data_IF_309240761205
#
_entry.id   IF_309240761205
#
_cell.length_a   1.000
_cell.length_b   1.000
_cell.length_c   1.000
_cell.angle_alpha   90.00
_cell.angle_beta   90.00
_cell.angle_gamma   90.00
#
_symmetry.space_group_name_H-M   'P 1'
#
loop_
_entity.id
_entity.type
_entity.pdbx_description
1 polymer ?
#
# COMPACT_ATOMS: atom_id res chain seq x y z
N UNK A 1 -18.70 -62.00 -32.41
CA UNK A 1 -18.03 -61.91 -31.02
C UNK A 1 -16.46 -61.29 -30.68
N UNK A 2 -16.22 -61.23 -31.59
CA UNK A 2 -14.53 -60.73 -31.92
C UNK A 2 -14.77 -59.29 -31.23
N UNK A 3 -15.78 -58.32 -32.16
CA UNK A 3 -15.80 -56.82 -32.07
C UNK A 3 -16.47 -56.65 -30.57
N UNK A 4 -16.67 -57.01 -29.84
CA UNK A 4 -17.36 -57.09 -28.53
C UNK A 4 -16.35 -56.92 -27.57
N UNK A 5 -15.68 -57.99 -28.25
CA UNK A 5 -14.35 -58.57 -27.15
C UNK A 5 -13.08 -57.47 -27.40
N UNK A 6 -13.11 -56.41 -28.29
CA UNK A 6 -12.34 -55.44 -28.46
C UNK A 6 -12.72 -54.10 -28.33
N UNK A 7 -13.76 -54.39 -28.06
CA UNK A 7 -14.94 -53.05 -27.26
C UNK A 7 -14.22 -52.75 -25.72
N UNK A 8 -14.51 -54.05 -25.11
CA UNK A 8 -14.47 -54.25 -23.96
C UNK A 8 -12.71 -53.74 -23.36
N UNK A 9 -12.08 -54.28 -24.24
CA UNK A 9 -11.01 -54.15 -23.83
C UNK A 9 -10.24 -52.31 -23.95
N UNK A 10 -10.68 -52.08 -24.91
CA UNK A 10 -10.54 -50.52 -25.23
C UNK A 10 -11.00 -49.28 -24.14
N UNK A 11 -12.40 -49.86 -24.20
CA UNK A 11 -12.81 -49.30 -22.87
C UNK A 11 -11.97 -49.19 -21.52
N UNK A 12 -11.30 -50.87 -21.16
CA UNK A 12 -10.74 -51.11 -20.40
C UNK A 12 -9.52 -50.32 -19.58
N UNK A 13 -8.40 -50.14 -21.22
CA UNK A 13 -7.55 -48.98 -21.03
C UNK A 13 -7.84 -47.58 -21.17
N UNK A 14 -8.90 -47.22 -21.58
CA UNK A 14 -9.73 -45.58 -21.53
C UNK A 14 -9.89 -45.34 -20.42
N UNK A 15 -10.52 -46.12 -19.34
CA UNK A 15 -10.29 -46.24 -18.03
C UNK A 15 -9.29 -46.34 -17.36
N UNK A 16 -8.41 -47.28 -17.50
CA UNK A 16 -6.92 -47.21 -16.91
C UNK A 16 -6.23 -45.87 -17.43
N UNK A 17 -6.08 -45.34 -18.18
CA UNK A 17 -5.72 -43.97 -18.86
C UNK A 17 -6.23 -42.73 -17.83
N UNK A 18 -7.40 -42.73 -17.79
CA UNK A 18 -8.24 -41.63 -17.36
C UNK A 18 -8.03 -41.78 -15.72
N UNK A 19 -7.39 -42.80 -14.89
CA UNK A 19 -7.19 -42.88 -13.72
C UNK A 19 -5.64 -43.04 -13.44
N UNK A 20 -4.94 -43.38 -14.50
CA UNK A 20 -3.56 -42.55 -13.62
C UNK A 20 -3.34 -41.29 -14.10
N UNK A 21 -4.15 -40.65 -15.24
CA UNK A 21 -3.91 -39.21 -15.30
C UNK A 21 -4.51 -38.36 -14.12
N UNK A 22 -5.61 -38.94 -13.63
CA UNK A 22 -6.36 -38.12 -12.44
C UNK A 22 -5.29 -38.38 -11.21
N UNK A 23 -4.37 -38.97 -11.40
CA UNK A 23 -3.50 -39.88 -9.81
C UNK A 23 -2.12 -38.23 -10.10
N UNK A 24 -1.68 -38.55 -11.69
CA UNK A 24 -0.60 -37.65 -12.11
C UNK A 24 -0.91 -36.10 -11.81
N UNK A 25 -2.71 -35.49 -12.38
CA UNK A 25 -2.70 -34.20 -12.05
C UNK A 25 -3.16 -34.09 -10.18
N UNK A 26 -3.41 -35.46 -9.62
CA UNK A 26 -3.53 -35.17 -7.72
C UNK A 26 -2.40 -34.99 -7.41
N UNK A 27 -0.87 -35.53 -8.09
CA UNK A 27 -0.07 -35.39 -7.59
C UNK A 27 0.92 -34.13 -8.11
N UNK A 28 0.72 -33.61 -9.34
CA UNK A 28 0.67 -32.51 -9.75
C UNK A 28 0.47 -31.07 -8.39
N UNK A 29 -0.59 -31.36 -8.23
CA UNK A 29 -1.36 -29.99 -7.37
C UNK A 29 -0.76 -30.15 -5.85
N UNK A 30 -0.35 -31.26 -5.29
CA UNK A 30 0.27 -31.42 -4.53
C UNK A 30 1.54 -30.87 -3.90
N UNK A 31 2.14 -31.38 -5.37
CA UNK A 31 3.41 -30.80 -5.11
C UNK A 31 3.72 -29.39 -5.84
N UNK A 32 2.72 -28.63 -6.45
CA UNK A 32 2.62 -27.62 -6.33
C UNK A 32 2.45 -26.68 -5.15
N UNK A 33 1.60 -27.09 -4.30
CA UNK A 33 1.23 -26.64 -2.93
C UNK A 33 2.41 -26.73 -2.08
N UNK A 34 3.27 -27.68 -1.79
CA UNK A 34 4.47 -28.23 -1.22
C UNK A 34 5.16 -27.11 -1.48
N UNK A 35 5.93 -26.79 -2.99
CA UNK A 35 6.71 -25.65 -3.32
C UNK A 35 6.68 -24.19 -3.26
N UNK A 36 5.12 -23.69 -2.96
CA UNK A 36 4.66 -22.31 -3.09
C UNK A 36 4.90 -22.49 -1.40
N UNK A 37 4.34 -23.21 -0.18
CA UNK A 37 4.45 -23.42 0.80
C UNK A 37 6.10 -23.42 1.52
N UNK A 38 6.78 -23.69 0.82
CA UNK A 38 8.56 -23.57 1.06
C UNK A 38 8.52 -22.29 0.98
N UNK A 39 8.50 -21.33 -0.11
CA UNK A 39 8.33 -19.93 -0.42
C UNK A 39 7.41 -18.83 0.16
N UNK A 40 6.39 -19.41 0.70
CA UNK A 40 5.54 -18.56 1.80
C UNK A 40 6.05 -18.23 3.13
N UNK A 41 6.45 -19.65 3.80
CA UNK A 41 7.01 -20.07 4.62
C UNK A 41 8.38 -19.16 5.30
N UNK A 42 9.23 -18.82 4.51
CA UNK A 42 10.12 -18.24 4.53
C UNK A 42 10.17 -16.58 4.45
N UNK A 43 8.97 -16.35 3.69
CA UNK A 43 7.96 -14.72 3.60
C UNK A 43 7.61 -14.40 5.24
N UNK A 44 6.76 -15.56 5.53
CA UNK A 44 5.65 -15.20 6.54
C UNK A 44 6.36 -14.98 8.19
N UNK A 45 8.03 -15.94 8.24
CA UNK A 45 8.52 -15.36 9.01
C UNK A 45 8.85 -14.72 9.47
N UNK A 46 9.51 -13.90 7.76
CA UNK A 46 10.20 -12.18 8.03
C UNK A 46 9.83 -11.52 8.74
N UNK A 47 7.66 -11.15 8.00
CA UNK A 47 7.01 -10.68 8.37
C UNK A 47 6.48 -10.64 9.86
N UNK A 48 6.65 -11.90 10.55
CA UNK A 48 6.29 -12.25 11.99
C UNK A 48 7.28 -11.50 12.72
N UNK A 49 8.35 -11.79 11.98
CA UNK A 49 9.82 -11.27 12.97
C UNK A 49 9.51 -9.90 12.72
N UNK A 50 9.57 -8.91 11.94
CA UNK A 50 8.72 -7.53 11.85
C UNK A 50 7.93 -7.12 12.60
N UNK A 51 6.56 -7.47 12.45
CA UNK A 51 5.61 -6.70 13.00
C UNK A 51 5.28 -7.86 14.99
N UNK A 52 6.00 -8.63 15.00
CA UNK A 52 5.68 -9.71 16.17
C UNK A 52 3.92 -10.07 16.09
N UNK A 53 3.19 -10.28 17.00
CA UNK A 53 2.28 -10.38 17.37
C UNK A 53 1.17 -8.85 17.02
N UNK A 54 1.37 -8.10 16.34
CA UNK A 54 0.60 -7.56 16.20
C UNK A 54 -0.27 -7.41 14.73
N UNK A 55 0.28 -8.44 14.10
CA UNK A 55 -0.57 -9.24 13.13
C UNK A 55 -0.93 -10.70 13.22
N UNK A 56 -2.67 -10.90 13.08
CA UNK A 56 -2.39 -12.22 12.92
C UNK A 56 -2.45 -12.87 12.02
N UNK A 57 -1.29 -13.93 11.87
CA UNK A 57 -0.79 -14.69 11.26
C UNK A 57 -1.17 -15.63 10.22
N UNK A 58 -1.91 -14.89 9.11
CA UNK A 58 -2.82 -15.95 8.08
C UNK A 58 -2.30 -17.17 7.96
N UNK A 59 -2.90 -18.43 8.74
CA UNK A 59 -2.03 -19.81 8.23
C UNK A 59 -2.37 -20.02 6.18
N UNK A 60 -1.44 -20.45 5.81
CA UNK A 60 -1.25 -20.69 4.60
C UNK A 60 -2.74 -21.04 4.03
N UNK A 61 -3.59 -20.57 3.08
CA UNK A 61 -4.92 -20.74 3.40
C UNK A 61 -5.34 -21.73 2.24
N UNK A 62 -5.86 -23.11 2.08
CA UNK A 62 -6.75 -23.92 0.64
C UNK A 62 -7.11 -22.71 -0.23
N UNK A 63 -6.07 -22.20 -0.81
CA UNK A 63 -6.80 -21.94 -2.46
C UNK A 63 -7.51 -19.67 -1.87
N UNK A 64 -6.80 -18.93 -1.54
CA UNK A 64 -6.95 -17.81 -2.20
C UNK A 64 -6.10 -17.00 -2.80
N UNK A 65 -6.88 -16.32 -3.87
CA UNK A 65 -5.85 -15.61 -4.41
C UNK A 65 -4.86 -14.59 -4.46
N UNK A 66 -5.56 -14.40 -2.93
CA UNK A 66 -4.51 -12.56 -2.49
C UNK A 66 -4.79 -13.17 -1.07
N UNK A 67 -3.44 -12.71 -0.33
CA UNK A 67 -3.19 -13.03 1.29
C UNK A 67 -2.94 -11.87 2.09
N UNK A 68 -3.59 -11.49 2.75
CA UNK A 68 -3.24 -9.93 3.70
C UNK A 68 -2.96 -10.58 4.47
N UNK A 69 -2.11 -9.45 5.61
CA UNK A 69 -2.04 -9.81 6.48
C UNK A 69 -2.17 -8.46 7.79
N UNK A 70 -3.71 -8.80 7.91
CA UNK A 70 -4.52 -7.61 9.25
C UNK A 70 -4.16 -7.94 10.63
N UNK A 71 -4.28 -7.06 11.42
CA UNK A 71 -4.73 -7.20 12.46
C UNK A 71 -6.27 -8.00 13.20
N UNK A 72 -6.37 -8.24 14.54
CA UNK A 72 -7.58 -8.76 14.65
C UNK A 72 -8.59 -8.12 14.86
N UNK A 73 -8.52 -6.65 14.86
CA UNK A 73 -9.00 -5.38 14.50
C UNK A 73 -9.43 -4.67 13.39
N UNK A 74 -10.97 -4.73 12.78
CA UNK A 74 -10.77 -4.26 11.15
C UNK A 74 -10.97 -2.74 11.31
N UNK A 75 -10.94 -1.87 12.31
CA UNK A 75 -10.54 -0.37 12.72
C UNK A 75 -9.41 0.21 12.65
N UNK A 76 -8.54 -0.89 12.38
CA UNK A 76 -7.09 -0.53 12.87
C UNK A 76 -6.37 0.18 11.71
N UNK A 77 -5.75 0.87 11.54
CA UNK A 77 -4.49 1.73 10.20
C UNK A 77 -4.13 0.25 9.01
N UNK A 78 -3.91 -0.58 9.90
CA UNK A 78 -3.47 -1.70 9.24
C UNK A 78 -4.26 -1.93 8.08
N UNK A 79 -5.22 -2.58 9.52
CA UNK A 79 -6.63 -3.84 9.14
C UNK A 79 -7.05 -3.20 7.52
N UNK A 80 -6.97 -1.40 7.77
CA UNK A 80 -7.80 -0.65 6.75
C UNK A 80 -7.44 -0.51 5.47
N UNK A 81 -5.83 -0.26 5.80
CA UNK A 81 -4.93 -0.19 4.82
C UNK A 81 -4.64 -1.81 3.48
N UNK A 82 -4.29 -2.67 4.16
CA UNK A 82 -4.35 -3.99 3.43
C UNK A 82 -5.83 -4.18 2.75
N UNK A 83 -6.98 -4.20 3.75
CA UNK A 83 -8.21 -4.18 2.96
C UNK A 83 -8.35 -3.37 1.85
N UNK A 84 -7.71 -2.29 1.66
CA UNK A 84 -8.20 -1.51 0.40
C UNK A 84 -7.23 -1.80 -0.43
N UNK A 85 -6.19 -2.38 0.03
CA UNK A 85 -5.40 -3.42 -1.19
C UNK A 85 -5.45 -4.25 -1.75
N UNK A 86 -6.02 -5.18 -0.92
CA UNK A 86 -6.57 -6.64 -1.28
C UNK A 86 -7.74 -6.22 -2.23
N UNK A 87 -8.92 -4.97 -1.96
CA UNK A 87 -9.68 -5.11 -2.72
C UNK A 87 -9.43 -4.78 -4.55
N UNK A 88 -8.24 -3.78 -4.20
CA UNK A 88 -8.05 -3.21 -5.28
C UNK A 88 -7.34 -4.37 -6.09
N UNK A 89 -6.05 -4.99 -5.60
CA UNK A 89 -5.61 -6.19 -6.28
C UNK A 89 -6.48 -7.43 -6.93
N UNK A 90 -7.69 -7.28 -5.90
CA UNK A 90 -8.47 -8.84 -6.30
C UNK A 90 -9.19 -8.26 -7.41
N UNK A 91 -9.17 -6.86 -7.90
CA UNK A 91 -10.18 -6.77 -9.36
C UNK A 91 -9.39 -6.77 -10.31
N UNK A 92 -7.83 -7.17 -10.20
CA UNK A 92 -7.23 -7.22 -11.48
C UNK A 92 -6.35 -8.92 -11.11
N UNK A 93 -6.72 -9.49 -10.13
CA UNK A 93 -6.21 -10.88 -10.00
C UNK A 93 -6.44 -11.72 -10.78
N UNK A 94 -5.67 -13.19 -11.43
CA UNK A 94 -6.14 -13.74 -12.33
C UNK A 94 -6.69 -14.96 -11.61
N UNK A 95 -7.82 -15.62 -12.05
CA UNK A 95 -8.02 -16.99 -11.29
C UNK A 95 -7.07 -18.33 -11.51
N UNK A 96 -6.67 -19.13 -10.85
CA UNK A 96 -5.53 -20.44 -10.91
C UNK A 96 -6.46 -20.83 -11.56
N UNK A 97 -5.03 -21.55 -12.54
CA UNK A 97 -5.56 -23.14 -13.29
C UNK A 97 -4.77 -24.18 -12.56
N UNK A 98 -5.06 -25.48 -13.77
CA UNK A 98 -4.09 -26.53 -13.30
C UNK A 98 -2.83 -26.47 -13.18
N UNK A 99 -2.13 -25.96 -14.16
CA UNK A 99 -0.90 -25.71 -14.29
C UNK A 99 -0.45 -24.14 -13.71
N UNK A 100 -1.02 -23.34 -13.63
CA UNK A 100 -0.81 -21.65 -13.10
C UNK A 100 -1.46 -21.28 -11.80
N UNK A 101 -0.69 -21.47 -11.03
CA UNK A 101 -1.19 -20.70 -9.25
C UNK A 101 -0.42 -19.74 -8.93
N UNK A 102 -0.92 -18.52 -8.38
CA UNK A 102 -0.10 -17.23 -7.88
C UNK A 102 -1.06 -16.89 -7.03
N UNK A 103 0.05 -16.10 -5.85
CA UNK A 103 -0.34 -15.44 -4.47
C UNK A 103 -0.16 -14.54 -4.15
N UNK A 104 -1.32 -13.73 -4.40
CA UNK A 104 -0.34 -12.33 -4.35
C UNK A 104 -0.63 -12.01 -2.17
N UNK A 105 0.68 -11.87 -2.25
CA UNK A 105 0.93 -11.21 -0.60
C UNK A 105 0.82 -9.99 -0.28
N UNK A 106 0.07 -9.24 0.42
CA UNK A 106 -0.32 -7.83 1.01
C UNK A 106 0.43 -8.34 2.71
N UNK A 107 0.92 -7.11 2.88
CA UNK A 107 1.90 -7.14 4.46
C UNK A 107 2.22 -5.76 5.06
N UNK A 108 1.97 -5.20 6.08
CA UNK A 108 2.34 -4.01 6.36
C UNK A 108 4.01 -4.49 6.58
N UNK A 109 4.89 -3.34 6.41
CA UNK A 109 6.22 -3.40 6.82
C UNK A 109 7.10 -1.86 7.78
N UNK A 110 7.36 -2.49 8.96
CA UNK A 110 7.82 -1.08 9.55
C UNK A 110 8.92 -0.34 8.95
N UNK A 111 8.54 1.21 8.74
CA UNK A 111 8.84 2.22 8.35
C UNK A 111 9.25 3.50 9.54
N UNK A 112 10.55 3.91 9.63
CA UNK A 112 10.80 4.89 10.50
C UNK A 112 9.73 5.91 10.38
N UNK A 113 8.93 6.18 11.74
CA UNK A 113 8.22 7.63 10.98
C UNK A 113 8.47 8.76 11.43
N UNK A 114 8.35 9.91 10.68
CA UNK A 114 9.12 11.22 10.40
C UNK A 114 7.96 11.93 11.40
N UNK A 115 6.76 11.43 12.08
CA UNK A 115 6.32 12.18 13.22
C UNK A 115 6.42 11.31 15.00
N UNK A 116 6.08 12.63 15.87
CA UNK A 116 6.05 11.90 17.23
C UNK A 116 5.15 11.10 17.08
N UNK A 117 5.43 10.18 18.57
CA UNK A 117 3.53 9.43 18.94
C UNK A 117 2.73 8.51 17.73
N UNK A 118 3.52 8.16 16.71
CA UNK A 118 3.39 7.27 15.08
C UNK A 118 3.87 6.50 15.10
N UNK A 119 3.69 5.22 14.31
CA UNK A 119 4.35 4.47 13.93
C UNK A 119 4.30 4.59 12.58
N UNK A 120 4.97 4.40 11.67
CA UNK A 120 5.19 4.42 9.77
C UNK A 120 5.24 2.95 9.46
N UNK A 121 4.41 2.40 8.55
CA UNK A 121 4.11 1.33 7.85
C UNK A 121 3.88 1.70 6.33
N UNK A 122 4.76 0.85 5.59
CA UNK A 122 4.29 0.75 3.73
C UNK A 122 3.33 -0.85 3.50
N UNK A 123 2.39 -0.54 2.79
CA UNK A 123 2.13 -1.68 2.60
C UNK A 123 2.93 -1.93 1.12
N UNK A 124 3.32 -3.62 1.33
CA UNK A 124 4.25 -4.33 0.68
C UNK A 124 2.98 -5.50 -0.29
N UNK A 125 3.98 -5.65 -1.78
CA UNK A 125 3.29 -6.47 -2.35
C UNK A 125 4.32 -7.48 -2.66
N UNK A 126 4.10 -8.32 -2.80
CA UNK A 126 4.70 -9.65 -3.14
C UNK A 126 3.75 -11.02 -3.70
N UNK A 127 4.11 -11.64 -4.87
CA UNK A 127 3.85 -12.83 -5.97
C UNK A 127 4.48 -14.03 -5.55
N UNK A 128 3.75 -15.16 -5.18
CA UNK A 128 4.58 -16.16 -5.19
C UNK A 128 3.47 -17.41 -6.20
N UNK A 129 4.12 -17.18 -7.37
CA UNK A 129 3.80 -18.07 -8.60
C UNK A 129 4.72 -19.64 -8.90
N UNK A 130 3.50 -20.19 -8.89
CA UNK A 130 3.79 -21.64 -9.22
C UNK A 130 3.69 -21.82 -11.08
N UNK A 131 4.72 -22.27 -11.68
CA UNK A 131 4.13 -22.48 -13.43
C UNK A 131 4.62 -24.06 -13.24
N UNK A 132 3.40 -24.63 -13.50
CA UNK A 132 4.02 -26.68 -13.40
C UNK A 132 4.58 -26.56 -12.09
N UNK A 133 5.84 -27.39 -12.70
CA UNK A 133 6.69 -27.46 -10.80
C UNK A 133 7.95 -26.33 -10.10
N UNK A 134 8.00 -25.25 -11.59
CA UNK A 134 8.49 -24.22 -11.24
C UNK A 134 7.90 -23.30 -10.23
N UNK A 135 8.17 -22.87 -8.88
CA UNK A 135 7.73 -21.75 -8.14
C UNK A 135 8.90 -20.12 -8.27
N UNK A 136 8.24 -19.30 -8.31
CA UNK A 136 9.12 -17.84 -8.12
C UNK A 136 8.26 -17.33 -6.97
N UNK A 137 9.47 -16.40 -6.38
CA UNK A 137 8.92 -15.28 -5.62
C UNK A 137 8.79 -13.76 -6.69
N UNK A 138 8.24 -12.89 -6.71
CA UNK A 138 8.92 -11.58 -7.44
C UNK A 138 9.43 -11.05 -6.40
N UNK A 139 10.00 -9.92 -6.83
CA UNK A 139 10.26 -8.93 -5.95
C UNK A 139 9.32 -8.09 -5.04
N UNK A 140 9.55 -7.48 -4.21
CA UNK A 140 9.10 -7.16 -3.15
C UNK A 140 8.32 -5.53 -3.39
N UNK A 141 7.40 -4.97 -3.50
CA UNK A 141 6.70 -3.72 -4.09
C UNK A 141 6.09 -2.67 -3.33
N UNK A 142 6.44 -1.60 -2.89
CA UNK A 142 5.74 -0.43 -2.03
C UNK A 142 4.42 -0.53 -2.79
N UNK A 143 3.36 -0.52 -1.79
CA UNK A 143 2.25 0.37 -2.58
C UNK A 143 1.62 1.46 -2.22
N UNK A 144 1.93 1.54 -1.12
CA UNK A 144 1.23 2.69 0.24
C UNK A 144 2.18 2.59 0.73
N UNK A 145 2.31 4.28 1.79
CA UNK A 145 2.55 3.95 3.10
C UNK A 145 1.89 4.80 3.72
N UNK A 146 1.87 4.41 5.10
CA UNK A 146 0.49 5.07 6.19
C UNK A 146 1.29 5.29 7.40
N UNK A 147 0.41 6.00 8.41
CA UNK A 147 1.41 6.34 9.83
C UNK A 147 0.15 6.04 10.66
N UNK A 148 0.40 5.02 11.73
CA UNK A 148 -0.60 4.44 12.67
C UNK A 148 -0.33 5.66 14.09
N UNK A 149 -1.34 5.89 14.43
CA UNK A 149 -1.37 6.30 15.52
C UNK A 149 -1.22 5.48 17.37
N UNK A 150 -0.93 6.17 17.95
CA UNK A 150 -0.90 5.16 19.25
C UNK A 150 -2.54 4.66 19.50
N UNK A 151 -3.48 4.99 19.24
CA UNK A 151 -4.80 4.16 19.69
C UNK A 151 -5.32 3.10 18.29
N UNK A 152 -3.86 2.73 17.63
CA UNK A 152 -3.87 1.67 16.36
C UNK A 152 -4.62 2.28 15.18
N UNK A 153 -5.05 3.76 15.18
CA UNK A 153 -6.05 3.94 14.05
C UNK A 153 -5.08 4.90 13.43
N UNK A 154 -5.37 5.14 11.69
CA UNK A 154 -4.90 5.97 10.84
C UNK A 154 -4.24 6.96 10.94
N UNK A 155 -3.43 8.06 11.43
CA UNK A 155 -2.73 9.20 11.30
C UNK A 155 -3.92 9.93 9.71
N UNK A 156 -4.27 10.81 9.94
CA UNK A 156 -4.86 11.58 8.75
C UNK A 156 -4.45 13.12 8.87
N UNK A 157 -4.47 14.08 7.85
CA UNK A 157 -4.46 15.29 7.96
C UNK A 157 -5.46 15.64 8.62
N UNK A 158 -6.63 15.74 9.10
CA UNK A 158 -7.51 16.49 10.28
C UNK A 158 -6.21 15.85 11.34
N UNK A 159 -5.57 15.31 11.32
CA UNK A 159 -5.12 15.18 13.26
C UNK A 159 -3.91 16.12 13.45
N UNK A 160 -2.87 15.87 11.77
CA UNK A 160 -1.55 16.35 11.68
C UNK A 160 -2.53 18.18 11.17
N UNK A 161 -2.82 18.78 11.05
CA UNK A 161 -3.14 20.23 10.46
C UNK A 161 -4.25 20.55 11.88
N UNK A 162 -3.57 21.11 13.09
CA UNK A 162 -4.98 21.72 13.75
C UNK A 162 -5.25 23.06 13.31
N UNK A 163 -4.92 23.78 12.73
CA UNK A 163 -5.53 25.10 12.47
C UNK A 163 -5.72 24.97 10.80
N UNK A 164 -7.16 24.60 10.10
CA UNK A 164 -7.76 24.38 9.03
C UNK A 164 -7.80 26.13 8.02
N UNK A 165 -8.36 26.58 8.62
CA UNK A 165 -8.20 28.16 8.55
C UNK A 165 -7.27 29.27 8.49
N UNK A 166 -5.75 29.06 8.82
CA UNK A 166 -4.55 29.44 8.69
C UNK A 166 -4.31 28.73 7.50
N UNK A 167 -4.03 27.46 7.58
CA UNK A 167 -3.70 26.52 6.54
C UNK A 167 -4.27 26.95 5.14
N UNK A 168 -5.33 26.82 4.87
CA UNK A 168 -6.26 27.56 3.52
C UNK A 168 -5.84 28.55 3.01
N UNK A 169 -5.54 29.31 4.20
CA UNK A 169 -5.09 31.41 3.87
C UNK A 169 -3.95 30.73 3.11
N UNK A 170 -3.30 30.37 4.27
CA UNK A 170 -1.58 29.78 3.59
C UNK A 170 -1.40 29.35 2.35
N UNK A 171 -2.35 28.12 2.02
CA UNK A 171 -2.20 27.81 1.05
C UNK A 171 -2.76 28.52 -0.10
N UNK A 172 -3.33 28.82 -0.18
CA UNK A 172 -4.28 30.05 -1.21
C UNK A 172 -2.90 31.27 -1.31
N UNK A 173 -2.53 31.83 -0.90
CA UNK A 173 -1.72 32.53 -0.45
C UNK A 173 -0.20 31.93 -1.49
N UNK A 174 0.56 31.24 -1.17
CA UNK A 174 1.11 30.61 -2.00
C UNK A 174 1.18 30.06 -3.42
N UNK A 175 -0.08 30.25 -3.37
CA UNK A 175 -1.07 29.26 -4.98
C UNK A 175 -1.17 30.62 -5.65
N UNK A 176 -0.70 32.10 -5.35
CA UNK A 176 -1.51 33.06 -6.55
C UNK A 176 -0.70 33.36 -7.45
N UNK A 177 0.55 32.59 -8.04
CA UNK A 177 1.69 32.63 -9.38
C UNK A 177 1.65 32.16 -10.44
N UNK A 178 -0.13 31.66 -10.72
CA UNK A 178 -0.07 30.88 -12.04
C UNK A 178 -0.05 32.14 -12.99
N UNK A 179 0.89 32.31 -14.34
CA UNK A 179 0.86 32.32 -15.14
C UNK A 179 -0.04 31.91 -16.51
N UNK A 180 -0.35 30.43 -16.85
CA UNK A 180 -0.76 30.26 -18.19
C UNK A 180 -2.36 29.02 -17.50
N UNK A 181 -3.16 28.65 -18.39
CA UNK A 181 -4.60 27.81 -18.32
C UNK A 181 -4.08 26.62 -17.75
N UNK A 182 -3.38 25.94 -17.37
CA UNK A 182 -2.97 24.56 -16.98
C UNK A 182 -2.67 24.77 -15.59
N UNK A 183 -1.76 25.67 -15.42
CA UNK A 183 -1.49 26.24 -13.63
C UNK A 183 -2.71 26.68 -13.23
N UNK A 184 -3.50 27.41 -13.57
CA UNK A 184 -4.00 27.80 -12.91
C UNK A 184 -5.81 26.77 -12.89
N UNK A 185 -5.78 25.73 -13.28
CA UNK A 185 -6.35 24.31 -13.56
C UNK A 185 -6.07 23.25 -12.12
N UNK A 186 -4.47 23.26 -12.32
CA UNK A 186 -3.92 22.75 -11.24
C UNK A 186 -4.38 23.46 -9.88
N UNK A 187 -4.20 24.50 -10.08
CA UNK A 187 -4.21 25.49 -8.57
C UNK A 187 -5.61 25.02 -8.22
N UNK A 188 -6.88 24.94 -9.01
CA UNK A 188 -8.12 25.32 -8.43
C UNK A 188 -8.47 23.42 -7.99
N UNK A 189 -7.45 22.57 -8.95
CA UNK A 189 -7.50 21.30 -8.34
C UNK A 189 -7.24 21.19 -6.64
N UNK A 190 -5.77 21.55 -6.92
CA UNK A 190 -5.13 21.52 -5.20
C UNK A 190 -6.29 22.18 -4.46
N UNK A 191 -6.87 23.47 -4.71
CA UNK A 191 -7.55 24.21 -3.46
C UNK A 191 -9.07 23.31 -3.19
N UNK A 192 -9.64 22.81 -4.04
CA UNK A 192 -10.69 21.71 -4.13
C UNK A 192 -10.68 20.71 -2.90
N UNK A 193 -9.43 20.08 -3.10
CA UNK A 193 -9.05 19.15 -2.09
C UNK A 193 -9.14 19.71 -0.71
N UNK A 194 -8.81 20.54 -0.06
CA UNK A 194 -8.53 21.10 1.09
C UNK A 194 -10.40 22.28 0.91
N UNK A 195 -11.36 22.25 0.35
CA UNK A 195 -12.96 22.85 0.28
C UNK A 195 -13.16 22.16 1.35
N UNK A 196 -13.55 21.12 1.33
CA UNK A 196 -14.22 20.04 2.60
C UNK A 196 -13.63 20.72 3.94
N UNK A 197 -14.44 20.23 5.02
CA UNK A 197 -14.02 20.73 6.35
C UNK A 197 -13.52 19.16 6.91
N UNK A 198 -13.70 18.20 6.39
CA UNK A 198 -13.22 16.67 6.64
C UNK A 198 -11.80 16.47 5.92
N UNK A 199 -10.40 16.32 6.59
CA UNK A 199 -9.67 15.79 5.36
C UNK A 199 -9.39 14.39 6.32
N UNK A 200 -10.05 13.97 6.63
CA UNK A 200 -9.37 12.69 7.25
C UNK A 200 -9.22 11.49 5.86
N UNK A 201 -9.91 11.70 4.71
CA UNK A 201 -9.85 10.97 3.34
C UNK A 201 -8.72 11.42 2.36
N UNK A 202 -8.30 12.18 2.52
CA UNK A 202 -6.88 13.05 1.70
C UNK A 202 -5.62 11.95 1.93
N UNK A 203 -5.40 11.08 0.92
CA UNK A 203 -3.93 10.05 0.85
C UNK A 203 -3.12 11.44 1.14
N UNK A 204 -1.93 10.74 1.78
CA UNK A 204 -0.51 11.78 1.97
C UNK A 204 0.61 10.88 2.64
N UNK A 205 1.35 11.35 1.83
CA UNK A 205 2.81 10.80 2.62
C UNK A 205 3.65 12.17 2.66
N UNK A 206 4.69 11.78 3.60
CA UNK A 206 5.63 12.75 4.12
C UNK A 206 7.22 12.46 3.93
N UNK A 207 8.12 12.95 3.04
CA UNK A 207 9.24 12.98 2.81
C UNK A 207 9.91 14.04 3.08
N UNK A 208 11.10 14.54 3.41
CA UNK A 208 11.85 15.66 3.45
C UNK A 208 11.45 16.89 3.68
N UNK A 209 10.54 17.19 4.79
CA UNK A 209 9.58 18.27 5.31
C UNK A 209 8.25 18.86 3.90
N UNK A 210 8.22 17.59 3.41
CA UNK A 210 7.18 18.02 1.97
C UNK A 210 5.50 17.08 2.66
N UNK A 211 4.87 17.30 2.45
CA UNK A 211 3.75 17.08 2.27
C UNK A 211 3.51 16.29 0.79
N UNK A 212 3.32 15.22 0.17
CA UNK A 212 3.18 14.55 -1.27
C UNK A 212 1.59 14.31 -0.88
N UNK A 213 1.09 14.81 -1.64
CA UNK A 213 -0.62 14.53 -2.07
C UNK A 213 -0.46 14.08 -3.89
N UNK A 214 -1.95 13.66 -3.79
CA UNK A 214 -1.87 12.96 -5.43
C UNK A 214 -1.85 13.61 -6.29
N UNK A 215 -1.82 15.12 -6.40
CA UNK A 215 -1.59 16.30 -7.87
C UNK A 215 -0.86 17.43 -7.03
N UNK A 216 -0.11 17.19 -5.73
CA UNK A 216 1.02 18.10 -5.23
C UNK A 216 1.72 17.60 -4.08
N UNK A 217 3.22 18.63 -4.41
CA UNK A 217 3.87 18.45 -3.30
C UNK A 217 4.27 20.11 -2.89
N UNK A 218 4.05 20.07 -1.47
CA UNK A 218 3.57 21.16 -0.55
C UNK A 218 5.04 21.21 0.56
N UNK A 219 5.38 22.13 0.32
CA UNK A 219 6.48 22.10 1.95
C UNK A 219 5.58 22.31 3.08
N UNK A 220 6.31 21.28 3.66
CA UNK A 220 4.92 22.11 5.46
C UNK A 220 5.54 22.73 5.92
N UNK A 221 7.23 23.44 5.30
CA UNK A 221 7.48 24.64 6.47
C UNK A 221 6.18 25.89 6.47
N UNK A 222 6.15 26.24 5.30
CA UNK A 222 5.20 27.37 5.29
C UNK A 222 4.01 27.33 6.20
N UNK A 223 3.48 26.26 6.42
CA UNK A 223 2.70 25.18 7.38
C UNK A 223 2.77 25.35 8.80
N UNK A 224 3.88 25.54 9.21
CA UNK A 224 4.14 25.49 10.51
C UNK A 224 3.17 25.81 11.78
N UNK A 225 3.20 26.66 11.61
CA UNK A 225 1.82 28.04 12.83
C UNK A 225 0.38 27.11 12.69
N UNK A 226 0.15 26.41 11.31
CA UNK A 226 -0.90 25.49 11.47
C UNK A 226 -1.05 23.97 11.66
N UNK A 227 0.06 23.26 12.14
CA UNK A 227 0.58 22.27 12.65
C UNK A 227 0.05 21.54 14.04
N UNK A 228 -0.65 20.54 14.10
CA UNK A 228 -0.49 20.11 15.50
C UNK A 228 0.91 19.66 15.54
N UNK A 229 1.47 20.17 16.57
CA UNK A 229 2.23 19.80 17.76
C UNK A 229 2.90 18.65 18.13
N UNK A 230 1.62 17.75 18.61
CA UNK A 230 1.62 16.60 19.31
C UNK A 230 2.38 15.81 18.02
N UNK A 231 2.54 16.03 17.01
CA UNK A 231 3.39 15.16 15.87
C UNK A 231 4.56 15.40 15.46
N UNK A 232 5.40 16.33 15.65
CA UNK A 232 6.00 17.23 15.69
C UNK A 232 7.31 17.04 16.61
N UNK A 233 8.56 16.81 16.43
CA UNK A 233 9.21 16.89 17.43
C UNK A 233 9.48 18.39 17.57
N UNK A 234 9.71 19.30 18.58
CA UNK A 234 10.33 20.63 19.01
C UNK A 234 11.87 20.68 18.04
N UNK A 235 12.59 20.02 17.81
CA UNK A 235 13.62 20.49 16.78
C UNK A 235 13.15 20.42 15.44
N UNK A 236 12.11 19.44 14.62
CA UNK A 236 11.35 19.28 13.86
C UNK A 236 10.63 20.94 13.59
N UNK A 237 9.85 21.19 14.41
CA UNK A 237 9.16 22.44 14.62
C UNK A 237 9.90 23.53 14.39
N UNK A 238 11.23 23.57 15.50
CA UNK A 238 12.60 24.77 14.93
C UNK A 238 12.92 24.77 14.08
N UNK A 239 13.09 23.80 12.91
CA UNK A 239 13.87 23.80 11.87
C UNK A 239 12.88 24.20 10.69
N UNK A 240 11.56 23.74 10.64
CA UNK A 240 9.98 24.67 10.06
C UNK A 240 10.74 25.70 9.94
N UNK A 241 10.34 26.58 11.42
CA UNK A 241 10.56 27.80 11.56
C UNK A 241 11.06 28.89 11.04
N UNK A 242 12.29 28.20 11.28
CA UNK A 242 13.77 28.50 10.42
C UNK A 242 14.13 28.33 8.45
N UNK A 243 13.39 27.61 8.07
CA UNK A 243 13.66 27.32 6.89
C UNK A 243 12.12 28.33 6.41
N UNK A 244 11.31 28.79 7.23
CA UNK A 244 10.03 29.71 6.99
C UNK A 244 10.28 30.98 6.61
N UNK A 245 11.21 31.45 7.55
CA UNK A 245 11.52 32.64 7.99
C UNK A 245 12.91 32.99 6.77
N UNK A 246 13.26 32.26 6.39
CA UNK A 246 14.41 31.74 5.17
C UNK A 246 13.37 32.32 4.22
N UNK A 247 12.39 31.71 3.88
CA UNK A 247 11.25 31.29 2.68
C UNK A 247 11.16 32.98 2.55
N UNK A 248 10.21 33.41 3.77
CA UNK A 248 10.11 34.85 3.31
C UNK A 248 10.87 36.16 3.37
N UNK A 249 12.18 35.96 3.85
CA UNK A 249 12.96 36.94 3.53
C UNK A 249 14.06 36.86 2.21
N UNK A 250 13.45 35.55 1.22
CA UNK A 250 13.57 35.55 -0.43
C UNK A 250 12.78 35.84 -1.44
N UNK A 251 11.47 35.63 -0.11
CA UNK A 251 10.02 36.54 -1.37
C UNK A 251 10.17 37.70 -1.33
N UNK A 252 10.68 38.56 0.01
CA UNK A 252 10.75 40.01 0.56
C UNK A 252 12.03 40.23 0.07
N UNK A 253 12.77 39.28 -0.87
CA UNK A 253 14.05 40.26 -2.01
C UNK A 253 14.10 39.55 -3.33
N UNK A 254 13.05 38.83 -3.55
CA UNK A 254 12.76 38.19 -5.16
C UNK A 254 11.21 37.96 -5.49
N UNK A 255 11.18 38.56 -6.69
CA UNK A 255 9.49 38.75 -6.92
C UNK A 255 9.31 37.12 -7.42
N UNK A 256 8.51 36.27 -6.85
CA UNK A 256 7.67 35.16 -7.12
C UNK A 256 8.83 33.26 -7.06
N UNK A 257 8.17 32.65 -6.12
CA UNK A 257 8.53 30.94 -5.84
C UNK A 257 7.71 30.34 -7.06
N UNK A 258 8.82 29.21 -7.34
CA UNK A 258 8.36 28.58 -8.37
C UNK A 258 7.34 27.13 -8.18
N UNK A 259 6.66 26.93 -8.35
CA UNK A 259 6.13 25.41 -8.26
C UNK A 259 6.48 24.49 -8.88
N UNK A 260 7.04 23.36 -8.44
CA UNK A 260 7.90 22.27 -9.19
C UNK A 260 7.17 20.66 -9.25
N UNK A 261 6.48 20.39 -10.50
CA UNK A 261 6.10 19.34 -10.90
C UNK A 261 6.65 17.69 -10.63
N UNK A 262 6.48 16.85 -10.16
CA UNK A 262 7.02 15.53 -10.62
C UNK A 262 7.26 15.22 -12.08
#
# INVERSE_FOLDING_TARGET
MAVLKYSKVLLLVLLIATGLSCIGIYWLGKEQNRLLNEQWHALNIRIINDLGTKIDAIGGPQNPWIIGFFQQDDTTAISQRIGTASEEELKIAKPDNLFQKEWIVLYPQTRSSPFENTSAYAVMKTSIKADWLHVTTSSETELDIFYEKADESLLTLEDLVQDKESFRTTLKTILVSAKNEDEIQVQKDILEMFESDDWSAIPFAYTKKSLILEKAVISISAFVDSLNPYYFSEQTLADLRLSEESRQALEDSVDKTIITYP
#
